data_IF_862667012266
#
_entry.id   IF_862667012266
#
_cell.length_a   1.000
_cell.length_b   1.000
_cell.length_c   1.000
_cell.angle_alpha   90.00
_cell.angle_beta   90.00
_cell.angle_gamma   90.00
#
_symmetry.space_group_name_H-M   'P 1'
#
loop_
_entity.id
_entity.type
_entity.pdbx_description
1 polymer ?
#
# COMPACT_ATOMS: atom_id res chain seq x y z
N UNK A 1 -27.42 -11.16 -14.74
CA UNK A 1 -27.48 -10.78 -13.38
C UNK A 1 -26.32 -10.26 -13.53
N UNK A 2 -25.66 -9.51 -13.95
CA UNK A 2 -24.10 -9.41 -13.73
C UNK A 2 -23.59 -7.82 -13.47
N UNK A 3 -24.44 -6.66 -13.74
CA UNK A 3 -24.11 -5.26 -13.80
C UNK A 3 -24.25 -5.26 -12.67
N UNK A 4 -24.80 -5.62 -11.51
CA UNK A 4 -25.21 -4.98 -10.64
C UNK A 4 -24.29 -5.29 -9.27
N UNK A 5 -23.72 -6.55 -9.59
CA UNK A 5 -22.85 -6.87 -8.84
C UNK A 5 -21.18 -6.11 -9.02
N UNK A 6 -21.15 -5.79 -10.52
CA UNK A 6 -19.82 -5.07 -10.92
C UNK A 6 -19.90 -3.70 -10.13
N UNK A 7 -20.89 -2.81 -10.19
CA UNK A 7 -21.58 -2.00 -9.62
C UNK A 7 -20.82 -1.79 -8.31
N UNK A 8 -21.48 -2.61 -6.98
CA UNK A 8 -20.94 -2.94 -5.97
C UNK A 8 -19.62 -3.29 -5.74
N UNK A 9 -19.74 -4.00 -6.33
CA UNK A 9 -17.69 -4.24 -6.62
C UNK A 9 -17.00 -2.74 -6.71
N UNK A 10 -17.34 -2.30 -7.85
CA UNK A 10 -16.70 -0.89 -7.79
C UNK A 10 -16.81 0.14 -6.99
N UNK A 11 -18.16 0.39 -6.75
CA UNK A 11 -18.27 1.07 -5.31
C UNK A 11 -17.55 1.28 -3.92
N UNK A 12 -17.42 -0.58 -3.32
CA UNK A 12 -16.90 -0.95 -2.51
C UNK A 12 -15.59 -0.39 -2.49
N UNK A 13 -14.64 -1.04 -4.07
CA UNK A 13 -13.49 -0.18 -4.34
C UNK A 13 -13.29 1.02 -4.42
N UNK A 14 -14.35 1.87 -3.99
CA UNK A 14 -13.89 3.17 -4.28
C UNK A 14 -13.94 3.97 -2.91
N UNK A 15 -14.09 3.19 -2.07
CA UNK A 15 -14.27 3.22 -0.52
C UNK A 15 -12.97 4.03 -0.35
N UNK A 16 -12.38 4.79 0.33
CA UNK A 16 -11.02 5.52 0.72
C UNK A 16 -10.76 4.93 2.24
N UNK A 17 -10.00 4.27 2.52
CA UNK A 17 -9.52 3.85 4.29
C UNK A 17 -8.19 4.79 4.38
N UNK A 18 -7.75 5.40 5.41
CA UNK A 18 -7.07 5.72 5.56
C UNK A 18 -5.94 4.72 6.66
N UNK A 19 -4.53 4.97 6.66
CA UNK A 19 -3.62 3.93 6.94
C UNK A 19 -2.28 5.23 7.60
N UNK A 20 -2.04 4.58 8.68
CA UNK A 20 -0.86 5.51 9.29
C UNK A 20 0.25 4.31 8.86
N UNK A 21 1.55 5.02 8.46
CA UNK A 21 2.76 4.07 8.73
C UNK A 21 4.21 4.90 9.01
N UNK A 22 4.88 4.20 9.36
CA UNK A 22 6.06 5.16 9.98
C UNK A 22 6.80 5.39 8.24
N UNK A 23 7.75 7.17 8.11
CA UNK A 23 8.21 7.09 6.94
C UNK A 23 9.21 6.09 6.28
N UNK A 24 10.02 5.18 7.57
CA UNK A 24 10.53 4.54 7.13
C UNK A 24 10.43 3.20 6.10
N UNK A 25 8.90 3.05 6.97
CA UNK A 25 8.21 1.49 6.17
C UNK A 25 7.98 2.02 4.75
N UNK A 26 7.17 3.32 4.48
CA UNK A 26 6.79 3.76 3.21
C UNK A 26 7.91 3.82 2.49
N UNK A 27 9.34 4.14 2.67
CA UNK A 27 10.15 4.29 2.13
C UNK A 27 10.95 3.23 1.13
N UNK A 28 10.59 1.63 2.16
CA UNK A 28 11.00 0.41 2.23
C UNK A 28 10.09 -0.36 1.02
N UNK A 29 8.90 -0.16 1.57
CA UNK A 29 7.73 -0.19 0.30
C UNK A 29 7.56 0.09 -0.98
N UNK A 30 7.91 1.45 -1.05
CA UNK A 30 7.81 2.12 -2.04
C UNK A 30 9.62 1.81 -2.81
N UNK A 31 10.47 1.47 -2.11
CA UNK A 31 11.87 0.82 -3.16
C UNK A 31 11.34 -0.90 -3.52
N UNK A 32 10.55 -1.40 -2.60
CA UNK A 32 10.12 -3.12 -3.04
C UNK A 32 8.77 -3.41 -4.08
N UNK A 33 8.17 -2.02 -3.77
CA UNK A 33 7.66 -2.28 -5.61
C UNK A 33 7.99 -1.43 -6.78
N UNK A 34 8.89 -0.39 -6.38
CA UNK A 34 9.99 -0.24 -7.87
C UNK A 34 10.56 -1.31 -8.12
N UNK A 35 11.26 -2.09 -7.45
CA UNK A 35 12.09 -3.17 -7.74
C UNK A 35 11.46 -4.53 -8.64
N UNK A 36 9.93 -4.65 -8.72
CA UNK A 36 9.00 -5.73 -9.06
C UNK A 36 9.44 -5.95 -10.44
N UNK A 37 10.03 -6.62 -11.05
CA UNK A 37 10.01 -6.72 -12.20
C UNK A 37 8.93 -7.15 -13.42
N UNK A 38 8.60 -7.05 -14.57
CA UNK A 38 7.36 -6.87 -15.39
C UNK A 38 6.58 -8.69 -14.75
N UNK A 39 7.47 -10.18 -14.69
CA UNK A 39 6.70 -11.41 -14.57
C UNK A 39 6.62 -11.23 -13.13
N UNK A 40 6.91 -10.66 -12.00
CA UNK A 40 6.40 -10.43 -10.99
C UNK A 40 5.31 -9.63 -11.01
N UNK A 41 4.85 -8.82 -11.17
CA UNK A 41 3.75 -7.96 -11.36
C UNK A 41 3.08 -8.66 -12.36
N UNK A 42 2.77 -9.60 -13.22
CA UNK A 42 2.20 -9.95 -13.88
C UNK A 42 1.64 -11.34 -13.00
N UNK A 43 2.37 -12.30 -12.18
CA UNK A 43 2.06 -13.29 -11.21
C UNK A 43 1.04 -12.34 -9.90
N UNK A 44 0.99 -10.67 -9.86
CA UNK A 44 0.02 -10.14 -9.06
C UNK A 44 -1.32 -9.99 -9.48
N UNK A 45 -1.34 -10.08 -11.03
CA UNK A 45 -2.02 -9.78 -11.72
C UNK A 45 -2.07 -8.47 -11.72
N UNK A 46 -1.29 -7.79 -11.90
CA UNK A 46 -0.97 -6.46 -11.91
C UNK A 46 -0.24 -5.32 -13.45
N UNK A 47 -0.43 -4.53 -13.38
CA UNK A 47 -0.18 -3.57 -14.56
C UNK A 47 1.01 -2.68 -13.89
N UNK A 48 1.53 -2.22 -14.87
CA UNK A 48 2.65 -0.82 -14.62
C UNK A 48 2.01 0.02 -13.91
N UNK A 49 0.44 0.49 -14.59
CA UNK A 49 -0.45 1.38 -14.28
C UNK A 49 -0.84 1.23 -12.62
N UNK A 50 -1.24 -0.07 -12.34
CA UNK A 50 -1.68 -0.58 -10.83
C UNK A 50 -0.11 -0.31 -10.26
N UNK A 51 1.05 -0.40 -10.45
CA UNK A 51 2.32 -0.20 -9.62
C UNK A 51 2.28 0.95 -9.46
N UNK A 52 2.18 2.10 -10.38
CA UNK A 52 2.52 3.33 -10.35
C UNK A 52 1.56 4.02 -9.48
N UNK A 53 0.19 4.04 -9.42
CA UNK A 53 -0.90 4.23 -8.91
C UNK A 53 -0.39 4.00 -7.21
N UNK A 54 0.20 2.68 -6.73
CA UNK A 54 0.43 2.60 -5.37
C UNK A 54 1.70 3.21 -4.93
N UNK A 55 2.20 3.72 -5.68
CA UNK A 55 3.23 4.10 -5.67
C UNK A 55 2.97 6.00 -5.33
N UNK A 56 2.37 6.40 -6.59
CA UNK A 56 1.43 7.74 -6.43
C UNK A 56 0.77 8.02 -5.01
N UNK A 57 0.23 6.98 -4.41
CA UNK A 57 -0.27 6.83 -3.06
C UNK A 57 0.44 7.40 -2.04
N UNK A 58 1.80 6.64 -2.33
CA UNK A 58 2.92 6.45 -1.25
C UNK A 58 3.52 7.84 -1.40
N UNK A 59 3.20 8.41 -2.27
CA UNK A 59 4.12 9.91 -2.79
C UNK A 59 3.39 10.60 -1.67
N UNK A 60 1.88 10.77 -1.65
CA UNK A 60 0.88 11.95 -1.17
C UNK A 60 1.07 11.85 0.05
N UNK A 61 2.27 11.08 0.92
CA UNK A 61 2.23 11.24 2.25
C UNK A 61 4.00 12.54 2.06
N UNK A 62 4.17 12.47 0.82
CA UNK A 62 5.67 14.31 0.84
C UNK A 62 5.59 14.88 1.32
N UNK A 63 4.43 15.69 1.33
CA UNK A 63 3.93 16.74 1.97
C UNK A 63 3.95 16.55 3.61
N UNK A 64 3.48 16.07 4.41
CA UNK A 64 3.45 15.29 5.77
C UNK A 64 4.73 15.25 5.60
N UNK A 65 5.69 14.42 5.33
CA UNK A 65 7.10 14.11 5.71
C UNK A 65 8.07 15.46 5.64
N UNK A 66 7.87 16.51 4.53
CA UNK A 66 8.69 17.79 4.18
C UNK A 66 8.34 19.02 5.42
N UNK A 67 7.27 18.48 6.11
CA UNK A 67 7.20 19.15 7.43
C UNK A 67 7.84 19.22 8.87
N UNK A 68 8.10 17.78 8.42
CA UNK A 68 8.59 17.11 9.77
C UNK A 68 10.34 17.58 9.86
N UNK A 69 10.71 17.39 11.34
CA UNK A 69 12.17 17.68 11.30
C UNK A 69 12.76 16.28 10.96
N UNK A 70 13.83 16.38 10.25
CA UNK A 70 14.72 15.57 9.70
C UNK A 70 15.19 14.27 10.63
N UNK A 71 15.44 14.45 12.09
CA UNK A 71 15.84 13.87 12.91
C UNK A 71 14.52 12.77 13.96
N UNK A 72 13.34 13.06 13.60
CA UNK A 72 12.20 12.36 14.14
C UNK A 72 11.20 11.93 12.64
N UNK A 73 11.76 12.36 10.93
CA UNK A 73 10.76 11.86 10.33
C UNK A 73 11.01 10.41 9.78
N UNK A 74 11.72 9.41 10.55
CA UNK A 74 12.25 7.81 10.01
C UNK A 74 10.90 7.45 11.01
N UNK A 75 10.38 7.88 12.19
CA UNK A 75 9.60 7.35 13.29
C UNK A 75 8.45 8.08 13.09
N UNK A 76 8.32 9.25 12.37
CA UNK A 76 6.97 9.63 12.66
C UNK A 76 6.23 9.16 11.14
N UNK A 77 4.52 8.62 11.98
CA UNK A 77 3.66 7.95 11.48
C UNK A 77 2.82 9.17 10.16
N UNK A 78 3.10 8.92 9.04
CA UNK A 78 2.62 9.52 8.11
C UNK A 78 1.07 8.99 7.83
N UNK A 79 -0.10 9.76 7.64
CA UNK A 79 -1.26 8.92 7.00
C UNK A 79 -1.41 9.30 5.25
N UNK A 80 -1.79 7.95 5.05
CA UNK A 80 -1.74 7.86 3.59
C UNK A 80 -3.67 7.29 3.67
N UNK A 81 -4.13 7.66 2.44
CA UNK A 81 -5.30 7.78 1.95
C UNK A 81 -5.39 6.82 0.90
N UNK A 82 -6.11 5.53 1.12
CA UNK A 82 -6.02 4.51 -0.39
C UNK A 82 -7.74 4.00 -0.33
N UNK A 83 -7.86 3.38 -1.86
CA UNK A 83 -8.67 2.68 -2.33
C UNK A 83 -8.51 1.61 -1.60
N UNK A 84 -10.05 0.95 -1.07
CA UNK A 84 -10.05 -0.53 -0.73
C UNK A 84 -9.43 -1.58 -1.75
N UNK A 85 -9.33 -1.40 -2.79
CA UNK A 85 -8.85 -2.25 -3.61
C UNK A 85 -7.14 -2.25 -4.35
N UNK A 86 -7.18 -1.21 -3.01
CA UNK A 86 -5.59 -0.81 -3.73
C UNK A 86 -4.90 -1.42 -2.36
N UNK A 87 -5.66 -1.50 -1.09
CA UNK A 87 -5.39 -1.49 0.13
C UNK A 87 -5.39 -3.71 -0.02
N UNK A 88 -6.29 -3.96 -0.74
CA UNK A 88 -5.95 -5.59 -1.11
C UNK A 88 -5.23 -6.03 -1.72
N UNK A 89 -4.55 -4.77 -2.87
CA UNK A 89 -3.45 -5.21 -3.61
C UNK A 89 -2.11 -4.94 -2.76
N UNK A 90 -1.76 -4.11 -1.79
CA UNK A 90 -0.83 -3.83 -1.27
C UNK A 90 -0.58 -5.52 0.11
N UNK A 91 -1.67 -5.53 0.58
CA UNK A 91 -1.91 -7.21 1.21
C UNK A 91 -1.57 -8.45 0.67
N UNK A 92 -1.68 -8.68 -0.76
CA UNK A 92 -1.25 -9.02 -1.52
C UNK A 92 -0.23 -8.98 -2.12
N UNK A 93 0.70 -7.80 -2.02
CA UNK A 93 2.07 -7.65 -2.27
C UNK A 93 3.10 -7.95 -1.36
N UNK A 94 2.23 -7.71 0.01
CA UNK A 94 2.99 -7.88 1.34
C UNK A 94 3.39 -9.10 1.82
N UNK A 95 2.23 -10.03 1.66
CA UNK A 95 2.67 -11.30 1.54
C UNK A 95 3.19 -12.35 0.49
N UNK A 96 3.55 -11.85 -0.66
CA UNK A 96 3.91 -12.72 -1.72
C UNK A 96 5.44 -12.23 -2.23
N UNK A 97 5.37 -10.85 -2.40
CA UNK A 97 6.89 -10.28 -3.07
C UNK A 97 7.53 -9.61 -1.57
N UNK A 98 7.41 -8.49 -0.68
CA UNK A 98 8.00 -7.96 0.12
C UNK A 98 8.50 -8.99 0.66
N UNK A 99 8.61 -9.74 1.42
CA UNK A 99 9.43 -10.96 1.83
C UNK A 99 10.99 -11.33 1.12
N UNK A 100 10.56 -11.03 -0.37
CA UNK A 100 11.57 -11.45 -1.29
C UNK A 100 12.44 -10.02 -1.65
N UNK A 101 12.36 -9.06 -1.00
CA UNK A 101 12.86 -7.79 -1.29
C UNK A 101 13.18 -6.87 0.02
N UNK A 102 12.73 -6.90 0.80
CA UNK A 102 12.52 -5.88 2.24
C UNK A 102 14.12 -6.40 2.87
N UNK A 103 14.34 -5.45 3.15
CA UNK A 103 15.81 -5.11 4.27
C UNK A 103 15.10 -5.66 5.46
N UNK A 104 13.94 -5.17 6.14
CA UNK A 104 13.55 -5.31 7.20
C UNK A 104 12.49 -6.16 7.70
N UNK A 105 12.78 -7.73 8.11
CA UNK A 105 11.51 -8.33 8.47
C UNK A 105 10.38 -7.28 9.27
N UNK A 106 10.21 -6.54 10.07
CA UNK A 106 8.99 -6.15 11.02
C UNK A 106 8.72 -4.94 10.01
N UNK A 107 9.47 -4.44 8.34
CA UNK A 107 8.23 -3.99 7.64
C UNK A 107 6.90 -4.50 7.62
N UNK A 108 7.25 -5.82 7.42
CA UNK A 108 6.21 -6.87 6.58
C UNK A 108 5.29 -7.45 7.74
N UNK A 109 5.58 -6.90 9.12
CA UNK A 109 4.42 -7.66 9.96
C UNK A 109 4.13 -6.30 10.44
N UNK A 110 4.34 -4.64 10.80
CA UNK A 110 3.63 -4.03 10.62
C UNK A 110 2.73 -3.30 9.71
N UNK A 111 3.28 -3.70 8.51
CA UNK A 111 2.59 -3.48 7.02
C UNK A 111 1.38 -4.30 7.58
N UNK A 112 1.39 -5.35 7.77
CA UNK A 112 -0.10 -6.03 7.88
C UNK A 112 -0.70 -6.08 8.60
N UNK A 113 0.02 -5.43 10.02
CA UNK A 113 -1.01 -5.28 11.33
C UNK A 113 -2.14 -4.34 10.87
N UNK A 114 -0.96 -2.92 10.22
CA UNK A 114 -2.11 -1.67 9.71
C UNK A 114 -3.07 -2.16 8.58
N UNK A 115 -2.59 -2.99 7.45
CA UNK A 115 -3.52 -3.34 6.45
C UNK A 115 -4.90 -4.39 7.23
N UNK A 116 -4.70 -5.44 8.26
CA UNK A 116 -5.60 -5.88 8.60
C UNK A 116 -6.68 -5.01 9.40
N UNK A 117 -6.21 -3.97 10.26
CA UNK A 117 -6.75 -2.97 10.62
C UNK A 117 -7.66 -1.98 9.91
N UNK A 118 -7.19 -1.70 8.97
CA UNK A 118 -8.12 -1.52 7.61
C UNK A 118 -8.90 -1.66 6.75
N UNK A 119 -8.93 -3.09 6.84
CA UNK A 119 -9.37 -4.47 6.03
C UNK A 119 -10.92 -3.90 5.64
N UNK A 120 -11.60 -3.39 4.51
CA UNK A 120 -12.42 -2.98 4.29
C UNK A 120 -13.80 -3.67 4.26
N UNK A 121 -13.65 -5.30 4.53
CA UNK A 121 -14.56 -6.52 4.53
C UNK A 121 -14.57 -6.69 6.34
N UNK A 122 -13.82 -6.17 7.28
CA UNK A 122 -14.06 -5.79 8.86
C UNK A 122 -15.10 -4.76 9.31
N UNK A 123 -15.72 -4.07 8.80
CA UNK A 123 -16.73 -3.06 8.89
C UNK A 123 -18.13 -3.10 7.93
#
# INVERSE_FOLDING_TARGET
MSRGALRRWRQRGSRTVTVSLAFADIMEIALALLSLSPDELARLDWSFADRKRLLDHLLQSGKQAQSVDRDQLDQTLLRLALPARDVRRLKRFAQRELPKTATNAAVIERLSAVLEAADPDRI
#
